data_IF_759598062649
#
_entry.id   IF_759598062649
#
_cell.length_a   1.000
_cell.length_b   1.000
_cell.length_c   1.000
_cell.angle_alpha   90.00
_cell.angle_beta   90.00
_cell.angle_gamma   90.00
#
_symmetry.space_group_name_H-M   'P 1'
#
loop_
_entity.id
_entity.type
_entity.pdbx_description
1 polymer ?
#
# COMPACT_ATOMS: atom_id res chain seq x y z
N UNK A 1 -57.69 7.14 13.56
CA UNK A 1 -56.66 7.57 13.34
C UNK A 1 -55.58 6.46 12.30
N UNK A 2 -55.84 6.15 11.12
CA UNK A 2 -54.98 4.71 10.53
C UNK A 2 -53.20 5.49 10.47
N UNK A 3 -52.64 4.42 10.49
CA UNK A 3 -50.96 4.67 10.22
C UNK A 3 -51.21 5.16 8.78
N UNK A 4 -50.40 6.60 8.27
CA UNK A 4 -50.31 6.44 7.01
C UNK A 4 -48.91 5.11 6.38
N UNK A 5 -49.16 4.96 5.61
CA UNK A 5 -48.34 3.85 4.23
C UNK A 5 -46.70 4.62 3.98
N UNK A 6 -46.04 3.70 4.57
CA UNK A 6 -44.94 3.56 3.73
C UNK A 6 -44.65 3.29 2.35
N UNK A 7 -44.29 4.88 2.05
CA UNK A 7 -44.10 4.53 -0.08
C UNK A 7 -43.07 3.11 -0.21
N UNK A 8 -43.19 2.83 -1.42
CA UNK A 8 -42.01 1.24 -1.43
C UNK A 8 -41.58 2.62 -2.23
N UNK A 9 -39.61 2.85 -2.31
CA UNK A 9 -38.90 3.34 -3.10
C UNK A 9 -38.62 2.17 -4.04
N UNK A 10 -39.13 2.57 -5.31
CA UNK A 10 -39.29 2.21 -6.69
C UNK A 10 -37.28 1.98 -6.62
N UNK A 11 -37.48 0.74 -6.91
CA UNK A 11 -35.98 0.04 -7.65
C UNK A 11 -36.33 0.53 -9.14
N UNK A 12 -34.73 1.15 -8.80
CA UNK A 12 -34.33 1.87 -10.25
C UNK A 12 -34.10 0.60 -11.43
N UNK A 13 -34.40 0.68 -12.69
CA UNK A 13 -34.33 -0.18 -13.83
C UNK A 13 -32.65 -0.95 -13.56
N UNK A 14 -32.31 -1.97 -13.65
CA UNK A 14 -31.18 -2.76 -13.59
C UNK A 14 -31.10 -1.92 -15.53
N UNK A 15 -29.77 -1.48 -14.81
CA UNK A 15 -29.04 -1.30 -16.36
C UNK A 15 -28.94 -2.43 -17.55
N UNK A 16 -29.26 -2.02 -18.65
CA UNK A 16 -29.17 -3.32 -19.83
C UNK A 16 -27.68 -4.02 -19.93
N UNK A 17 -28.20 -5.43 -19.78
CA UNK A 17 -26.21 -5.91 -20.39
C UNK A 17 -26.04 -5.83 -21.29
N UNK A 18 -25.17 -5.37 -22.13
CA UNK A 18 -24.91 -5.31 -22.88
C UNK A 18 -23.24 -4.81 -24.03
N UNK A 19 -22.86 -4.09 -23.00
CA UNK A 19 -21.08 -3.37 -23.88
C UNK A 19 -20.41 -4.29 -22.76
N UNK A 20 -19.29 -4.66 -23.32
CA UNK A 20 -18.17 -5.99 -22.76
C UNK A 20 -17.21 -4.47 -21.94
N UNK A 21 -17.02 -5.07 -20.82
CA UNK A 21 -16.59 -4.11 -19.91
C UNK A 21 -15.00 -4.00 -19.65
N UNK A 22 -14.35 -2.88 -19.67
CA UNK A 22 -13.42 -2.81 -19.66
C UNK A 22 -12.31 -3.69 -18.75
N UNK A 23 -11.25 -4.37 -19.44
CA UNK A 23 -10.03 -5.25 -18.47
C UNK A 23 -9.65 -3.93 -17.28
N UNK A 24 -9.24 -4.21 -16.63
CA UNK A 24 -8.23 -3.55 -15.37
C UNK A 24 -6.75 -3.85 -16.29
N UNK A 25 -5.79 -2.73 -16.43
CA UNK A 25 -4.82 -2.08 -17.25
C UNK A 25 -3.78 -2.33 -16.28
N UNK A 26 -2.73 -2.62 -16.52
CA UNK A 26 -1.77 -2.70 -15.75
C UNK A 26 -0.95 -1.58 -15.61
N UNK A 27 -0.08 -1.26 -14.38
CA UNK A 27 0.63 -0.08 -14.35
C UNK A 27 1.26 1.07 -15.83
N UNK A 28 2.10 -0.36 -16.09
CA UNK A 28 2.99 -0.13 -17.29
C UNK A 28 1.83 0.73 -18.39
N UNK A 29 0.76 0.05 -19.07
CA UNK A 29 0.01 0.75 -19.50
C UNK A 29 -1.01 2.00 -18.94
N UNK A 30 -1.25 2.23 -17.94
CA UNK A 30 -1.68 3.39 -17.02
C UNK A 30 -0.63 4.71 -17.60
N UNK A 31 0.78 4.17 -17.41
CA UNK A 31 2.15 4.88 -17.20
C UNK A 31 2.11 5.75 -18.92
N UNK A 32 1.81 4.50 -19.75
CA UNK A 32 1.89 4.78 -20.75
C UNK A 32 0.75 5.97 -21.35
N UNK A 33 -0.48 5.66 -20.98
CA UNK A 33 -1.69 6.83 -21.00
C UNK A 33 -1.06 8.48 -20.58
N UNK A 34 -0.67 8.54 -19.51
CA UNK A 34 -0.26 9.85 -18.78
C UNK A 34 0.61 10.03 -19.65
N UNK A 35 1.80 9.99 -19.76
CA UNK A 35 2.75 9.82 -20.98
C UNK A 35 2.40 10.39 -22.27
N UNK A 36 1.32 10.19 -22.45
CA UNK A 36 0.35 11.06 -24.18
C UNK A 36 -0.80 11.73 -23.57
N UNK A 37 -0.42 12.30 -22.45
CA UNK A 37 -1.24 13.21 -22.10
C UNK A 37 -2.81 12.80 -21.88
N UNK A 38 -3.26 10.86 -22.04
CA UNK A 38 -4.41 10.74 -21.88
C UNK A 38 -4.88 10.55 -20.27
N UNK A 39 -6.04 10.95 -19.60
CA UNK A 39 -6.67 10.18 -18.63
C UNK A 39 -6.88 8.91 -18.16
N UNK A 40 -6.49 8.44 -17.28
CA UNK A 40 -6.55 7.19 -16.44
C UNK A 40 -8.36 7.17 -15.17
N UNK A 41 -8.56 5.94 -15.33
CA UNK A 41 -9.38 5.68 -14.43
C UNK A 41 -8.59 4.84 -13.21
N UNK A 42 -8.33 5.40 -12.03
CA UNK A 42 -7.84 4.41 -10.74
C UNK A 42 -9.13 4.62 -9.61
N UNK A 43 -9.27 3.33 -9.03
CA UNK A 43 -9.91 2.43 -8.20
C UNK A 43 -9.01 2.21 -6.97
N UNK A 44 -9.94 2.76 -5.80
CA UNK A 44 -9.40 2.01 -4.46
C UNK A 44 -10.26 0.83 -4.53
N UNK A 45 -9.65 0.50 -2.98
CA UNK A 45 -10.07 -1.16 -2.36
C UNK A 45 -11.83 -0.35 -1.65
N UNK A 46 -12.59 -1.51 -1.73
CA UNK A 46 -14.01 -1.33 -1.65
C UNK A 46 -13.89 -1.46 0.03
N UNK A 47 -12.90 -2.08 0.79
CA UNK A 47 -13.12 -1.44 2.53
C UNK A 47 -12.56 0.07 2.74
N UNK A 48 -12.31 0.79 1.56
CA UNK A 48 -11.53 2.34 1.53
C UNK A 48 -13.24 2.76 1.21
N UNK A 49 -12.97 3.82 0.00
CA UNK A 49 -14.20 4.43 -0.28
C UNK A 49 -14.76 4.05 -1.27
N UNK A 50 -14.26 3.22 -2.24
CA UNK A 50 -15.09 1.88 -3.33
C UNK A 50 -15.62 3.34 -4.76
N UNK A 51 -14.55 4.03 -4.71
CA UNK A 51 -14.68 4.86 -5.77
C UNK A 51 -13.79 4.53 -6.48
N UNK A 52 -13.51 5.80 -8.02
CA UNK A 52 -12.50 5.65 -8.98
C UNK A 52 -12.44 7.23 -9.22
N UNK A 53 -11.23 7.51 -9.38
CA UNK A 53 -11.11 9.06 -10.08
C UNK A 53 -10.57 8.96 -11.37
N UNK A 54 -11.37 9.92 -12.59
CA UNK A 54 -10.13 9.90 -13.22
C UNK A 54 -9.20 10.68 -13.17
N UNK A 55 -8.13 9.84 -13.63
CA UNK A 55 -6.76 10.96 -13.22
C UNK A 55 -5.88 11.43 -13.60
N UNK A 56 -5.53 12.26 -14.57
CA UNK A 56 -4.17 13.19 -15.32
C UNK A 56 -3.54 13.68 -15.52
N UNK A 57 -2.01 13.91 -15.43
CA UNK A 57 -0.66 14.61 -15.23
C UNK A 57 -1.53 16.05 -15.53
N UNK A 58 -0.74 16.94 -14.19
CA UNK A 58 -1.12 17.99 -14.71
C UNK A 58 -0.88 19.36 -15.90
N UNK A 59 0.82 18.88 -15.91
CA UNK A 59 1.35 20.07 -17.47
C UNK A 59 0.49 19.27 -18.50
N UNK A 60 -0.25 18.05 -18.59
CA UNK A 60 -1.01 17.74 -19.76
C UNK A 60 -2.81 18.51 -20.00
N UNK A 61 -3.14 19.25 -18.74
CA UNK A 61 -4.19 19.71 -18.61
C UNK A 61 -4.63 20.35 -19.36
N UNK A 62 -5.84 19.85 -20.45
CA UNK A 62 -6.30 20.96 -21.73
C UNK A 62 -7.75 21.17 -21.04
N UNK A 63 -8.21 22.12 -22.17
CA UNK A 63 -10.06 22.97 -21.75
C UNK A 63 -10.76 21.42 -22.12
N UNK A 64 -10.24 20.73 -23.20
CA UNK A 64 -11.24 20.04 -23.73
C UNK A 64 -11.36 18.49 -22.69
N UNK A 65 -9.90 18.04 -22.42
CA UNK A 65 -9.88 17.08 -20.60
C UNK A 65 -10.01 17.73 -19.69
N UNK A 66 -10.74 19.02 -19.08
CA UNK A 66 -11.01 19.77 -17.60
C UNK A 66 -12.57 19.36 -18.25
N UNK A 67 -12.89 19.74 -19.23
CA UNK A 67 -14.30 20.01 -19.66
C UNK A 67 -14.96 18.62 -19.98
N UNK A 68 -14.48 17.34 -20.09
CA UNK A 68 -14.82 15.86 -20.03
C UNK A 68 -14.69 15.45 -18.52
N UNK A 69 -14.21 16.14 -17.52
CA UNK A 69 -13.38 15.97 -15.95
C UNK A 69 -14.87 16.12 -15.12
N UNK A 70 -15.28 17.93 -15.72
CA UNK A 70 -16.23 18.68 -15.19
C UNK A 70 -17.76 17.66 -15.48
N UNK A 71 -17.60 17.01 -16.29
CA UNK A 71 -19.22 16.86 -17.27
C UNK A 71 -19.26 15.51 -16.42
N UNK A 72 -18.36 14.68 -15.97
CA UNK A 72 -18.20 12.74 -15.78
C UNK A 72 -17.57 12.91 -14.36
N UNK A 73 -17.76 13.91 -13.42
CA UNK A 73 -17.35 13.64 -12.32
C UNK A 73 -17.60 14.45 -11.29
N UNK A 74 -17.68 14.48 -9.95
CA UNK A 74 -18.32 14.99 -9.34
C UNK A 74 -18.45 16.19 -9.26
N UNK A 75 -17.37 17.49 -10.04
CA UNK A 75 -17.22 18.77 -10.37
C UNK A 75 -16.33 19.37 -9.49
N UNK A 76 -16.02 18.61 -8.24
CA UNK A 76 -14.78 19.22 -7.42
C UNK A 76 -13.10 18.47 -8.45
N UNK A 77 -12.79 19.78 -8.95
CA UNK A 77 -11.00 19.04 -9.76
C UNK A 77 -10.27 19.63 -8.65
N UNK A 78 -9.46 18.41 -8.42
CA UNK A 78 -8.55 18.36 -7.30
C UNK A 78 -6.85 18.33 -7.97
N UNK A 79 -6.00 19.16 -7.55
CA UNK A 79 -4.61 18.92 -7.66
C UNK A 79 -3.70 18.29 -6.64
N UNK A 80 -3.47 16.54 -6.78
CA UNK A 80 -2.31 16.50 -6.00
C UNK A 80 -1.05 17.08 -6.56
N UNK A 81 -0.23 17.08 -5.05
CA UNK A 81 1.08 17.19 -5.36
C UNK A 81 1.78 16.97 -4.10
N UNK A 82 3.11 16.80 -4.22
CA UNK A 82 4.05 16.41 -3.12
C UNK A 82 4.48 17.72 -1.97
N UNK A 83 4.84 17.41 -0.90
CA UNK A 83 4.64 18.96 -0.13
C UNK A 83 5.82 19.44 0.16
N UNK A 84 7.20 19.89 -1.30
CA UNK A 84 7.79 20.74 -1.79
C UNK A 84 7.29 21.19 -2.83
N UNK A 85 6.29 20.59 -3.07
CA UNK A 85 5.40 21.45 -4.54
C UNK A 85 4.56 22.90 -4.19
N UNK A 86 4.13 21.77 -2.88
CA UNK A 86 2.58 23.06 -1.77
C UNK A 86 3.74 23.61 -1.08
N UNK A 87 4.40 23.91 -0.39
CA UNK A 87 5.75 24.73 0.59
C UNK A 87 5.97 25.59 -0.78
N UNK A 88 6.59 25.26 -2.11
CA UNK A 88 6.80 26.72 -2.79
C UNK A 88 6.14 27.30 -3.33
N UNK A 89 4.91 26.77 -3.45
CA UNK A 89 3.41 27.55 -3.91
C UNK A 89 2.79 28.31 -2.75
N UNK A 90 3.11 27.64 -1.63
CA UNK A 90 3.20 28.85 -0.25
C UNK A 90 1.38 28.70 -0.05
N UNK A 91 1.32 26.89 0.04
CA UNK A 91 -0.21 26.23 0.04
C UNK A 91 -0.54 25.96 1.22
N UNK A 92 -1.09 26.77 2.78
CA UNK A 92 -1.21 26.36 3.97
C UNK A 92 -2.64 25.23 3.69
N UNK A 93 -2.71 24.69 4.93
CA UNK A 93 -3.89 23.65 5.09
C UNK A 93 -5.49 24.50 4.80
N UNK A 94 -6.03 24.36 4.48
CA UNK A 94 -7.73 24.62 4.23
C UNK A 94 -8.03 24.89 5.71
N UNK A 95 -7.93 24.27 6.60
CA UNK A 95 -8.26 24.33 8.13
C UNK A 95 -7.18 23.94 9.07
N UNK A 96 -7.81 24.80 10.51
CA UNK A 96 -6.32 24.62 11.42
C UNK A 96 -6.16 23.39 11.60
N UNK A 97 -7.78 22.83 11.99
CA UNK A 97 -7.56 20.87 12.54
C UNK A 97 -8.45 20.32 11.29
N UNK A 98 -7.54 19.30 11.31
CA UNK A 98 -8.63 18.38 9.67
C UNK A 98 -9.51 17.33 10.75
N UNK A 99 -10.73 17.26 10.74
CA UNK A 99 -11.45 16.45 11.30
C UNK A 99 -12.79 15.51 10.24
N UNK A 100 -11.99 15.32 9.03
CA UNK A 100 -12.58 14.86 7.84
C UNK A 100 -11.61 13.03 8.33
N UNK A 101 -13.28 12.18 8.07
CA UNK A 101 -13.26 10.84 8.29
C UNK A 101 -11.79 10.29 7.31
N UNK A 102 -11.35 10.60 6.44
CA UNK A 102 -10.19 9.92 5.75
C UNK A 102 -8.93 10.97 5.77
N UNK A 103 -8.94 12.17 6.63
CA UNK A 103 -7.89 13.26 6.82
C UNK A 103 -7.17 13.66 5.69
N UNK A 104 -8.44 13.84 4.20
CA UNK A 104 -7.70 14.36 3.30
C UNK A 104 -7.26 15.95 3.27
N UNK A 105 -5.38 15.86 2.79
CA UNK A 105 -4.91 16.98 3.18
C UNK A 105 -5.38 18.21 1.98
N UNK A 106 -6.64 18.61 2.50
CA UNK A 106 -7.05 20.09 1.73
C UNK A 106 -6.28 21.26 1.82
N UNK A 107 -5.69 21.90 0.57
CA UNK A 107 -5.15 23.29 1.46
C UNK A 107 -5.88 24.33 0.63
N UNK A 108 -6.04 25.61 1.16
CA UNK A 108 -6.84 26.80 0.62
C UNK A 108 -6.72 26.60 -0.91
N UNK A 109 -7.96 26.52 -1.79
CA UNK A 109 -8.16 26.40 -2.95
C UNK A 109 -7.37 28.18 -3.36
N UNK A 110 -7.05 27.48 -4.99
CA UNK A 110 -6.20 28.53 -5.75
C UNK A 110 -7.07 29.25 -7.20
N UNK A 111 -6.68 30.00 -8.05
CA UNK A 111 -6.41 29.93 -8.84
C UNK A 111 -5.11 30.83 -9.75
N UNK A 112 -5.20 30.80 -10.91
CA UNK A 112 -3.87 31.72 -11.74
C UNK A 112 -3.77 32.87 -11.37
N UNK A 113 -3.04 33.71 -10.88
CA UNK A 113 -3.18 35.10 -10.71
C UNK A 113 -3.71 36.16 -11.97
N UNK A 114 -2.55 35.21 -13.13
CA UNK A 114 -2.87 35.98 -14.62
C UNK A 114 -3.38 34.98 -15.80
N UNK A 115 -4.07 35.54 -16.90
CA UNK A 115 -4.27 34.47 -17.86
C UNK A 115 -5.11 33.91 -17.90
N UNK A 116 -6.50 34.12 -16.89
CA UNK A 116 -7.91 33.11 -16.44
C UNK A 116 -8.64 34.58 -16.73
N UNK A 117 -10.02 34.52 -16.77
CA UNK A 117 -11.39 35.12 -16.51
C UNK A 117 -12.04 35.60 -15.40
N UNK A 118 -12.75 34.16 -14.80
CA UNK A 118 -13.35 34.15 -13.84
C UNK A 118 -12.78 33.26 -12.90
N UNK A 119 -11.83 32.13 -13.33
CA UNK A 119 -11.27 31.15 -12.59
C UNK A 119 -11.85 30.08 -13.02
N UNK A 120 -13.64 29.75 -13.19
CA UNK A 120 -14.19 28.59 -13.21
C UNK A 120 -14.36 27.80 -14.39
N UNK A 121 -13.88 28.41 -15.40
CA UNK A 121 -14.79 27.96 -16.97
C UNK A 121 -13.21 26.56 -17.22
N UNK A 122 -13.35 25.54 -17.85
CA UNK A 122 -12.61 24.75 -18.05
C UNK A 122 -11.33 25.14 -18.29
N UNK A 123 -11.58 26.21 -19.65
CA UNK A 123 -9.87 26.50 -19.97
C UNK A 123 -9.32 27.51 -18.40
N UNK A 124 -9.44 28.40 -17.85
CA UNK A 124 -9.15 29.05 -16.45
C UNK A 124 -8.79 27.83 -15.75
N UNK A 125 -9.80 26.60 -15.38
CA UNK A 125 -9.20 25.65 -14.19
C UNK A 125 -8.27 24.77 -14.82
N UNK A 126 -8.14 24.99 -16.55
CA UNK A 126 -6.79 24.05 -17.02
C UNK A 126 -5.52 25.01 -16.49
N UNK A 127 -5.49 26.08 -17.15
CA UNK A 127 -4.73 26.87 -17.07
C UNK A 127 -3.88 26.77 -15.80
N UNK A 128 -4.76 26.89 -14.56
CA UNK A 128 -4.17 27.13 -13.35
C UNK A 128 -3.47 25.56 -12.83
N UNK A 129 -4.09 24.41 -13.07
CA UNK A 129 -3.50 23.09 -13.17
C UNK A 129 -2.48 23.24 -13.60
N UNK A 130 -2.11 23.23 -14.85
CA UNK A 130 -0.94 23.79 -15.52
C UNK A 130 0.38 24.44 -14.94
N UNK A 131 -0.37 25.34 -14.64
CA UNK A 131 0.79 26.45 -14.01
C UNK A 131 1.38 25.73 -12.52
N UNK A 132 0.14 25.08 -12.34
CA UNK A 132 0.46 24.25 -10.57
C UNK A 132 1.59 23.51 -10.73
N UNK A 133 1.66 23.02 -12.06
CA UNK A 133 2.88 22.06 -12.21
C UNK A 133 4.21 22.46 -12.69
N UNK A 134 4.26 23.64 -13.06
CA UNK A 134 5.30 24.24 -13.43
C UNK A 134 6.46 24.22 -12.54
N UNK A 135 7.95 23.92 -12.77
CA UNK A 135 8.74 24.20 -11.96
C UNK A 135 9.48 25.25 -11.62
N UNK A 136 8.59 26.44 -11.87
CA UNK A 136 8.79 27.51 -11.66
C UNK A 136 8.13 28.28 -10.97
N UNK A 137 7.30 27.81 -10.83
CA UNK A 137 6.16 28.33 -10.49
C UNK A 137 5.84 28.75 -8.96
N UNK A 138 5.83 29.82 -8.11
CA UNK A 138 5.53 30.21 -7.14
C UNK A 138 4.51 30.91 -6.66
N UNK A 139 4.41 31.29 -5.33
CA UNK A 139 3.16 32.07 -4.58
C UNK A 139 2.34 33.24 -5.48
N UNK A 140 3.34 33.98 -5.80
CA UNK A 140 2.75 34.85 -6.63
C UNK A 140 1.95 34.72 -8.04
N UNK A 141 2.00 33.63 -8.17
CA UNK A 141 1.62 32.97 -9.80
C UNK A 141 0.23 32.82 -9.35
N UNK A 142 -0.35 32.87 -8.24
CA UNK A 142 -1.82 32.32 -7.51
C UNK A 142 -2.76 33.32 -6.98
N UNK A 143 -3.73 33.40 -7.55
CA UNK A 143 -4.31 33.83 -6.11
C UNK A 143 -5.53 32.74 -5.46
N UNK A 144 -5.65 33.32 -3.94
CA UNK A 144 -6.74 32.54 -2.87
C UNK A 144 -7.09 33.49 -2.45
N UNK A 145 -8.81 33.17 -2.50
CA UNK A 145 -9.22 31.46 -2.87
C UNK A 145 -9.44 31.59 -4.16
N UNK A 146 -9.80 29.96 -5.11
CA UNK A 146 -10.00 30.36 -6.32
C UNK A 146 -10.83 28.72 -6.39
N UNK A 147 -10.41 28.33 -7.91
CA UNK A 147 -11.73 27.31 -8.15
C UNK A 147 -10.96 25.90 -8.41
N UNK A 148 -9.40 25.51 -8.56
CA UNK A 148 -9.26 24.58 -8.05
C UNK A 148 -8.86 24.44 -6.59
N UNK A 149 -8.54 22.97 -6.34
CA UNK A 149 -8.32 22.56 -4.67
C UNK A 149 -7.14 21.34 -4.51
N UNK A 150 -6.04 22.11 -4.57
CA UNK A 150 -4.42 21.56 -4.23
C UNK A 150 -4.72 20.64 -3.24
N UNK A 151 -4.31 19.34 -3.09
CA UNK A 151 -3.92 18.43 -2.02
C UNK A 151 -2.85 18.13 -2.32
N UNK A 152 -2.25 18.46 -0.44
CA UNK A 152 -0.68 17.10 -0.47
C UNK A 152 -0.57 15.86 -0.34
N UNK A 153 0.04 15.03 -1.28
CA UNK A 153 0.03 13.93 -1.03
C UNK A 153 1.22 13.30 0.30
N UNK A 154 1.03 12.53 0.69
CA UNK A 154 1.42 12.13 1.58
C UNK A 154 3.17 11.66 1.58
N UNK A 155 4.47 12.13 2.04
CA UNK A 155 5.45 11.17 1.85
C UNK A 155 5.55 9.99 1.27
N UNK A 156 6.59 9.25 0.37
CA UNK A 156 5.96 7.57 0.55
C UNK A 156 4.62 7.52 -0.71
N UNK A 157 4.21 8.15 -0.79
CA UNK A 157 2.95 8.12 -1.78
C UNK A 157 2.22 6.89 -1.44
N UNK A 158 1.20 6.21 -2.29
CA UNK A 158 0.56 5.15 -2.10
C UNK A 158 1.18 3.88 -1.39
N UNK A 159 2.35 3.54 -1.09
CA UNK A 159 2.48 2.85 -0.03
C UNK A 159 2.93 4.15 1.40
N UNK A 160 2.37 4.79 1.53
CA UNK A 160 2.35 5.52 3.21
C UNK A 160 0.55 5.40 3.10
N UNK A 161 0.21 5.69 1.95
CA UNK A 161 -1.28 6.27 2.61
C UNK A 161 -2.05 5.65 0.69
N UNK A 162 -2.75 4.55 0.87
CA UNK A 162 -3.92 3.77 -0.19
C UNK A 162 -5.11 4.95 -0.60
N UNK A 163 -4.35 6.10 -1.09
CA UNK A 163 -5.54 6.96 -1.59
C UNK A 163 -5.33 7.28 -3.05
N UNK A 164 -6.18 7.97 -3.43
CA UNK A 164 -6.51 8.74 -5.06
C UNK A 164 -5.31 9.58 -5.35
N UNK A 165 -5.51 10.75 -4.02
CA UNK A 165 -4.13 12.15 -3.59
C UNK A 165 -2.62 11.15 -4.00
N UNK A 166 -2.03 10.21 -3.04
CA UNK A 166 -0.51 9.41 -3.45
C UNK A 166 -0.68 8.76 -4.57
N UNK A 167 -1.62 8.30 -5.37
CA UNK A 167 -1.69 7.62 -6.57
C UNK A 167 -1.63 8.70 -8.25
N UNK A 168 -2.35 9.59 -7.61
CA UNK A 168 -2.31 10.67 -8.28
C UNK A 168 -0.71 10.91 -8.69
N UNK A 169 -0.16 11.85 -7.53
CA UNK A 169 1.08 11.95 -7.79
C UNK A 169 2.25 10.47 -7.61
N UNK A 170 2.13 9.67 -7.36
CA UNK A 170 2.91 8.68 -8.01
C UNK A 170 3.14 7.92 -9.04
N UNK A 171 1.87 8.10 -9.60
CA UNK A 171 1.62 7.94 -11.35
C UNK A 171 2.10 9.13 -12.12
N UNK A 172 2.33 10.55 -11.75
CA UNK A 172 3.22 11.08 -12.52
C UNK A 172 4.27 11.04 -12.83
N UNK A 173 4.94 11.10 -11.36
CA UNK A 173 5.94 10.56 -10.69
C UNK A 173 6.92 9.59 -12.01
N UNK A 174 5.86 7.88 -11.59
CA UNK A 174 6.30 7.44 -12.33
C UNK A 174 6.48 7.55 -13.80
N UNK A 175 5.40 8.39 -14.72
CA UNK A 175 5.19 8.50 -15.85
C UNK A 175 6.74 9.08 -16.26
N UNK A 176 7.66 9.57 -15.65
CA UNK A 176 8.36 11.03 -15.40
C UNK A 176 8.15 12.02 -16.17
N UNK A 177 7.00 12.27 -15.42
CA UNK A 177 6.07 13.90 -15.30
C UNK A 177 6.53 14.43 -14.32
N UNK A 178 6.00 15.86 -14.29
CA UNK A 178 5.98 16.36 -12.93
C UNK A 178 5.13 15.67 -12.01
N UNK A 179 5.42 16.05 -11.16
CA UNK A 179 5.00 14.45 -9.82
C UNK A 179 3.58 15.66 -8.92
N UNK A 180 2.98 16.03 -10.45
CA UNK A 180 2.03 16.51 -9.98
C UNK A 180 0.37 15.94 -10.30
N UNK A 181 -0.42 15.52 -10.24
CA UNK A 181 -2.08 15.08 -10.89
C UNK A 181 -2.94 15.85 -10.67
N UNK A 182 -3.89 15.89 -11.36
CA UNK A 182 -5.18 16.03 -11.24
C UNK A 182 -6.43 15.00 -11.20
N UNK A 183 -7.09 15.12 -9.74
CA UNK A 183 -7.84 14.24 -10.22
C UNK A 183 -9.95 14.67 -9.81
N UNK A 184 -10.51 13.79 -9.88
CA UNK A 184 -11.93 13.83 -9.61
C UNK A 184 -12.64 12.53 -9.42
N UNK A 185 -13.79 12.71 -8.81
CA UNK A 185 -14.29 11.36 -8.72
C UNK A 185 -15.33 11.12 -9.74
N UNK A 186 -15.74 10.09 -10.31
CA UNK A 186 -16.56 9.85 -11.58
C UNK A 186 -17.48 9.61 -10.84
N UNK A 187 -18.61 10.03 -11.40
CA UNK A 187 -19.95 10.13 -10.86
C UNK A 187 -21.00 9.82 -11.63
N UNK A 188 -22.26 8.90 -11.43
CA UNK A 188 -23.48 8.82 -12.47
C UNK A 188 -24.35 10.36 -12.72
N UNK A 189 -25.17 10.19 -13.48
CA UNK A 189 -26.28 10.83 -13.86
C UNK A 189 -27.12 11.52 -12.85
N UNK A 190 -27.62 10.18 -12.00
CA UNK A 190 -28.11 10.25 -10.92
C UNK A 190 -27.46 11.18 -9.50
N UNK A 191 -26.21 11.00 -9.84
CA UNK A 191 -25.42 11.73 -8.87
C UNK A 191 -24.78 10.71 -7.81
N UNK A 192 -24.96 9.69 -7.77
CA UNK A 192 -23.80 8.64 -6.96
C UNK A 192 -23.01 8.11 -7.77
N UNK A 193 -21.83 7.72 -6.64
CA UNK A 193 -20.87 7.12 -7.05
C UNK A 193 -20.52 5.99 -8.13
N UNK A 194 -19.67 6.15 -8.81
CA UNK A 194 -19.87 4.82 -10.07
C UNK A 194 -18.83 3.81 -9.00
N UNK A 195 -19.30 2.88 -8.99
CA UNK A 195 -18.74 1.54 -8.54
C UNK A 195 -17.62 0.39 -9.62
N UNK A 196 -16.54 -0.49 -9.04
CA UNK A 196 -16.07 -0.98 -10.47
C UNK A 196 -16.49 -1.33 -11.64
N UNK A 197 -17.70 -2.01 -11.06
CA UNK A 197 -18.30 -2.30 -12.69
C UNK A 197 -19.42 -1.52 -13.23
N UNK A 198 -19.59 -0.76 -13.30
CA UNK A 198 -19.98 0.67 -13.89
C UNK A 198 -18.74 1.40 -14.31
N UNK A 199 -17.54 2.06 -13.16
CA UNK A 199 -16.46 2.83 -13.99
C UNK A 199 -15.58 1.66 -15.43
N UNK A 200 -16.14 0.15 -15.00
CA UNK A 200 -15.24 -0.64 -16.82
C UNK A 200 -16.29 -0.35 -17.48
N UNK A 201 -17.21 -0.54 -17.65
CA UNK A 201 -18.31 0.04 -18.39
C UNK A 201 -17.79 1.64 -19.31
N UNK A 202 -18.11 2.61 -18.49
CA UNK A 202 -17.86 3.69 -18.51
C UNK A 202 -15.92 3.97 -18.98
N UNK A 203 -15.30 3.09 -18.31
CA UNK A 203 -13.93 3.24 -19.28
C UNK A 203 -14.07 2.86 -20.61
N UNK A 204 -14.84 1.19 -20.73
CA UNK A 204 -15.46 1.12 -22.57
C UNK A 204 -15.55 1.93 -23.22
N UNK A 205 -16.74 2.81 -22.79
CA UNK A 205 -17.36 3.83 -23.64
C UNK A 205 -16.53 4.49 -23.89
N UNK A 206 -15.49 5.16 -23.02
CA UNK A 206 -14.75 6.53 -23.32
C UNK A 206 -13.43 6.06 -23.92
N UNK A 207 -12.72 4.84 -24.33
CA UNK A 207 -11.60 4.67 -24.18
C UNK A 207 -10.62 4.92 -23.76
N UNK A 208 -11.21 4.88 -22.27
CA UNK A 208 -9.96 5.14 -21.19
C UNK A 208 -9.44 3.62 -20.36
N UNK A 209 -7.77 3.88 -20.08
CA UNK A 209 -7.88 2.20 -19.11
C UNK A 209 -8.09 2.59 -17.68
N UNK A 210 -8.17 1.40 -17.34
CA UNK A 210 -8.42 1.46 -15.66
C UNK A 210 -7.94 0.66 -15.12
N UNK A 211 -7.42 0.78 -13.77
CA UNK A 211 -6.29 0.15 -12.89
C UNK A 211 -6.65 0.29 -11.45
N UNK A 212 -6.02 -0.40 -10.47
CA UNK A 212 -6.67 -0.42 -9.23
C UNK A 212 -4.83 0.41 -8.14
N UNK A 213 -5.56 0.93 -7.08
CA UNK A 213 -4.58 0.97 -6.23
C UNK A 213 -3.70 0.22 -5.59
N UNK A 214 -4.14 -1.31 -5.48
CA UNK A 214 -3.69 -2.24 -4.79
C UNK A 214 -2.15 -2.72 -5.91
N UNK A 215 -2.46 -2.63 -7.38
CA UNK A 215 -2.15 -2.66 -8.51
C UNK A 215 -0.70 -2.17 -8.49
N UNK A 216 -0.79 -0.60 -8.29
CA UNK A 216 -0.03 0.54 -8.24
C UNK A 216 1.20 0.41 -6.53
N UNK A 217 0.63 -0.03 -5.80
CA UNK A 217 1.06 -0.16 -4.58
C UNK A 217 2.59 -1.40 -4.95
N UNK A 218 1.52 -3.06 -5.32
CA UNK A 218 2.85 -4.22 -5.85
C UNK A 218 3.41 -3.57 -6.78
N UNK A 219 3.30 -2.63 -7.83
CA UNK A 219 4.34 -2.73 -8.90
C UNK A 219 5.30 -1.65 -8.06
N UNK A 220 5.16 -0.84 -6.77
CA UNK A 220 6.20 0.24 -6.52
C UNK A 220 7.06 -0.56 -5.15
N UNK A 221 6.50 -1.57 -4.75
CA UNK A 221 6.34 -2.20 -3.71
C UNK A 221 7.85 -3.65 -4.51
N UNK A 222 7.68 -4.12 -5.40
CA UNK A 222 8.45 -4.69 -6.45
C UNK A 222 9.85 -4.21 -6.70
N UNK A 223 9.33 -3.13 -7.13
CA UNK A 223 10.85 -2.02 -7.67
C UNK A 223 11.55 -0.89 -7.04
N UNK A 224 10.91 -0.53 -6.05
CA UNK A 224 11.09 0.69 -5.20
C UNK A 224 11.89 0.24 -3.78
N UNK A 225 13.71 0.39 -3.50
CA UNK A 225 13.55 -0.05 -2.36
C UNK A 225 13.80 1.05 -1.23
N UNK A 226 12.89 0.55 0.01
CA UNK A 226 12.87 1.66 0.91
C UNK A 226 12.88 0.80 2.77
N UNK A 227 14.08 -0.21 2.20
CA UNK A 227 14.73 -0.64 3.23
C UNK A 227 16.49 -0.04 3.10
N UNK A 228 16.74 0.20 3.96
CA UNK A 228 18.28 0.49 4.30
C UNK A 228 18.60 -0.17 5.04
N UNK A 229 20.22 -0.80 5.04
CA UNK A 229 20.97 -1.88 6.24
C UNK A 229 21.68 -0.47 6.94
N UNK A 230 21.65 -0.44 8.11
CA UNK A 230 22.22 0.88 8.74
C UNK A 230 23.21 0.67 9.82
N UNK A 231 23.57 -1.10 10.28
CA UNK A 231 24.56 -1.55 11.59
C UNK A 231 24.22 -3.10 11.21
N UNK A 232 25.37 -3.53 11.67
CA UNK A 232 25.82 -4.97 11.99
C UNK A 232 26.29 -5.19 13.42
N UNK A 233 26.33 -6.53 13.61
CA UNK A 233 27.35 -6.59 15.08
C UNK A 233 27.05 -8.35 15.01
N UNK A 234 27.91 -8.49 16.17
CA UNK A 234 27.45 -10.21 16.23
C UNK A 234 26.78 -10.08 18.06
N UNK A 235 25.98 -10.89 17.53
CA UNK A 235 25.02 -11.12 18.95
C UNK A 235 25.16 -13.08 19.56
N UNK A 236 25.68 -13.09 20.69
CA UNK A 236 25.79 -14.14 21.27
C UNK A 236 24.52 -14.52 21.47
N UNK A 237 24.15 -16.07 21.14
CA UNK A 237 22.63 -16.78 21.66
C UNK A 237 22.91 -17.81 22.69
N UNK A 238 21.91 -18.50 23.19
CA UNK A 238 21.92 -19.61 23.78
C UNK A 238 22.31 -20.66 22.72
N UNK A 239 22.00 -20.79 20.99
CA UNK A 239 22.08 -21.70 20.26
C UNK A 239 22.88 -21.23 19.41
N UNK A 240 23.27 -20.33 19.04
CA UNK A 240 24.59 -19.87 18.29
C UNK A 240 25.01 -18.25 18.18
N UNK A 241 26.12 -18.06 17.67
CA UNK A 241 26.46 -16.58 17.39
C UNK A 241 26.08 -16.52 16.32
N UNK A 242 25.04 -15.58 16.22
CA UNK A 242 24.46 -14.63 14.93
C UNK A 242 24.84 -13.33 14.67
N UNK A 243 25.36 -13.21 13.32
CA UNK A 243 25.59 -12.01 12.68
C UNK A 243 24.14 -11.23 12.85
N UNK A 244 24.12 -10.05 13.85
CA UNK A 244 22.78 -9.02 13.84
C UNK A 244 22.77 -8.28 12.69
N UNK A 245 22.36 -7.64 12.30
CA UNK A 245 22.11 -6.62 11.11
C UNK A 245 20.39 -5.94 11.34
N UNK A 246 20.71 -4.57 11.44
CA UNK A 246 19.66 -3.66 11.73
C UNK A 246 19.15 -3.07 10.51
N UNK A 247 17.83 -3.30 10.21
CA UNK A 247 17.42 -1.91 9.33
C UNK A 247 16.48 -0.98 9.25
N UNK A 248 16.62 0.06 8.72
CA UNK A 248 15.54 1.03 8.89
C UNK A 248 14.34 1.11 7.55
N UNK A 249 12.73 0.72 7.90
CA UNK A 249 12.06 1.73 6.77
C UNK A 249 11.89 2.56 6.88
N UNK A 250 12.69 3.38 5.26
CA UNK A 250 12.54 4.84 4.85
C UNK A 250 11.23 5.25 4.86
N UNK A 251 10.26 4.50 4.64
CA UNK A 251 9.17 5.08 4.84
C UNK A 251 8.07 5.41 6.05
N UNK A 252 8.17 4.64 6.98
CA UNK A 252 7.62 4.41 8.13
C UNK A 252 8.52 5.11 8.97
N UNK A 253 10.08 4.68 9.04
CA UNK A 253 11.03 5.56 10.25
C UNK A 253 11.28 4.08 10.96
N UNK A 254 10.90 3.38 10.96
CA UNK A 254 10.63 1.51 12.05
C UNK A 254 11.80 1.06 11.68
N UNK A 255 12.48 0.32 12.32
CA UNK A 255 13.81 -0.46 12.86
C UNK A 255 13.67 -1.67 12.72
N UNK A 256 14.03 -2.41 11.83
CA UNK A 256 14.10 -3.67 12.21
C UNK A 256 15.32 -4.57 12.36
N UNK A 257 15.43 -6.06 12.38
CA UNK A 257 16.34 -6.73 12.19
C UNK A 257 16.64 -7.99 11.91
N UNK A 258 17.48 -8.42 11.16
CA UNK A 258 17.84 -9.99 10.81
C UNK A 258 19.07 -10.54 11.68
N UNK A 259 18.62 -11.95 12.51
CA UNK A 259 19.89 -12.36 12.68
C UNK A 259 20.43 -13.60 11.30
N UNK A 260 21.20 -13.64 11.12
CA UNK A 260 21.53 -14.44 10.03
C UNK A 260 22.78 -15.23 10.77
N UNK A 261 23.05 -16.58 10.17
CA UNK A 261 23.91 -17.81 10.51
C UNK A 261 24.88 -18.17 9.36
N UNK A 262 26.03 -18.40 9.26
CA UNK A 262 26.38 -19.04 7.80
C UNK A 262 26.49 -18.32 7.32
N UNK A 263 26.76 -18.15 5.48
CA UNK A 263 26.40 -17.56 4.36
C UNK A 263 25.46 -17.43 3.67
N UNK A 264 24.56 -16.74 3.76
CA UNK A 264 23.13 -16.75 3.20
C UNK A 264 22.80 -16.73 1.54
N UNK A 265 24.29 -15.56 1.33
CA UNK A 265 24.19 -15.03 0.13
C UNK A 265 24.08 -16.45 -1.27
N UNK A 266 23.26 -16.08 -2.31
CA UNK A 266 22.84 -16.54 -3.10
C UNK A 266 23.65 -16.22 -4.45
N UNK A 267 24.48 -16.75 -5.45
CA UNK A 267 25.08 -15.93 -6.44
C UNK A 267 23.99 -16.03 -7.21
N UNK A 268 23.67 -14.69 -8.10
CA UNK A 268 22.72 -14.73 -9.13
C UNK A 268 23.93 -15.06 -10.10
N UNK A 269 23.31 -15.83 -11.47
CA UNK A 269 24.07 -15.79 -12.94
C UNK A 269 24.08 -14.30 -13.31
N UNK A 270 25.44 -13.92 -13.96
CA UNK A 270 25.65 -12.86 -14.03
C UNK A 270 24.72 -12.59 -15.35
N UNK A 271 23.74 -12.00 -16.06
CA UNK A 271 23.55 -11.87 -17.06
C UNK A 271 24.10 -10.76 -17.83
N UNK A 272 25.73 -10.67 -17.74
CA UNK A 272 26.11 -9.87 -18.44
C UNK A 272 25.89 -7.94 -18.56
N UNK A 273 25.42 -7.51 -18.34
CA UNK A 273 25.24 -5.99 -18.17
C UNK A 273 25.18 -5.30 -16.70
N UNK A 274 26.41 -4.91 -16.86
CA UNK A 274 27.13 -3.61 -15.94
C UNK A 274 26.92 -2.36 -15.73
N UNK A 275 25.71 -2.48 -14.96
CA UNK A 275 24.52 -1.23 -14.70
C UNK A 275 23.70 -1.14 -13.32
N UNK A 276 24.17 -0.86 -12.45
CA UNK A 276 23.68 -0.81 -10.95
C UNK A 276 23.14 -1.60 -10.43
N UNK A 277 22.85 -1.87 -9.39
CA UNK A 277 21.87 -3.39 -8.79
C UNK A 277 20.86 -3.09 -8.95
N UNK A 278 19.82 -3.34 -10.68
CA UNK A 278 18.53 -3.68 -11.34
C UNK A 278 18.07 -4.65 -9.65
N UNK A 279 16.65 -4.09 -9.62
CA UNK A 279 15.77 -4.64 -9.00
C UNK A 279 15.48 -5.87 -10.55
N UNK A 280 15.25 -7.09 -9.94
CA UNK A 280 15.28 -8.25 -11.01
C UNK A 280 14.07 -8.00 -11.50
N UNK A 281 13.95 -8.08 -12.80
CA UNK A 281 12.40 -8.34 -13.57
C UNK A 281 11.24 -9.52 -12.67
N UNK A 282 9.84 -9.08 -12.39
CA UNK A 282 9.03 -10.19 -11.82
C UNK A 282 9.14 -11.03 -13.02
N UNK A 283 9.29 -12.29 -12.48
CA UNK A 283 9.41 -13.50 -13.65
C UNK A 283 10.61 -14.09 -13.86
N UNK A 284 12.01 -13.07 -13.56
CA UNK A 284 13.22 -14.11 -13.56
C UNK A 284 13.73 -15.24 -12.83
N UNK A 285 13.04 -16.17 -13.25
CA UNK A 285 13.86 -17.65 -12.25
C UNK A 285 14.99 -17.87 -11.72
N UNK A 286 14.88 -17.80 -10.37
CA UNK A 286 16.26 -17.79 -9.38
C UNK A 286 16.89 -19.22 -10.33
N UNK A 287 18.28 -19.06 -10.05
CA UNK A 287 19.43 -19.85 -10.81
C UNK A 287 19.01 -21.10 -9.39
N UNK A 288 18.86 -22.41 -10.81
CA UNK A 288 18.40 -23.53 -10.31
C UNK A 288 19.09 -24.30 -8.99
N UNK A 289 20.66 -23.81 -9.30
CA UNK A 289 21.77 -23.93 -8.31
C UNK A 289 21.76 -24.22 -7.02
N UNK A 290 21.61 -23.05 -6.42
CA UNK A 290 21.72 -22.36 -4.87
C UNK A 290 21.00 -22.95 -4.11
N UNK A 291 21.54 -23.82 -3.26
CA UNK A 291 20.93 -24.78 -1.94
C UNK A 291 19.83 -23.14 -1.14
N UNK A 292 18.42 -23.52 -1.13
CA UNK A 292 17.24 -23.45 -0.32
C UNK A 292 18.18 -22.71 0.97
N UNK A 293 17.82 -21.45 1.05
CA UNK A 293 18.11 -21.24 2.69
C UNK A 293 17.11 -21.12 3.57
N UNK A 294 17.16 -22.17 5.03
CA UNK A 294 16.21 -21.46 6.13
C UNK A 294 15.80 -20.44 6.41
N UNK A 295 14.69 -20.06 6.22
CA UNK A 295 14.24 -18.77 6.79
C UNK A 295 13.02 -18.83 7.88
N UNK A 296 13.06 -17.62 8.81
CA UNK A 296 11.71 -17.46 9.30
C UNK A 296 11.81 -15.82 9.35
N UNK A 297 10.62 -15.68 8.82
CA UNK A 297 9.63 -14.01 8.95
C UNK A 297 8.91 -14.41 10.31
N UNK A 298 9.43 -13.27 11.40
CA UNK A 298 9.41 -13.24 12.43
C UNK A 298 8.22 -11.32 12.94
N UNK A 299 7.35 -11.81 13.21
CA UNK A 299 6.36 -9.93 13.76
C UNK A 299 6.81 -10.33 14.74
N UNK A 300 6.74 -8.91 15.25
CA UNK A 300 7.15 -8.62 16.98
C UNK A 300 6.42 -8.65 17.71
N UNK A 301 6.16 -9.41 18.93
CA UNK A 301 5.30 -9.87 19.85
C UNK A 301 5.51 -9.59 21.52
N UNK A 302 5.97 -8.24 22.00
CA UNK A 302 6.69 -8.09 23.00
C UNK A 302 6.03 -8.60 24.12
N UNK A 303 4.82 -9.18 24.07
CA UNK A 303 4.10 -10.21 25.32
C UNK A 303 4.90 -11.63 25.45
N UNK A 304 4.86 -12.19 23.94
CA UNK A 304 5.54 -13.35 23.39
C UNK A 304 7.21 -13.65 23.77
N UNK A 305 7.26 -12.43 23.01
CA UNK A 305 8.68 -12.69 22.88
C UNK A 305 9.61 -12.25 24.13
N UNK A 306 9.22 -11.13 24.51
CA UNK A 306 10.19 -10.34 25.50
C UNK A 306 9.33 -10.60 27.35
N UNK A 307 8.36 -10.48 27.56
CA UNK A 307 7.42 -10.83 28.52
C UNK A 307 7.25 -12.72 28.98
N UNK A 308 7.37 -13.40 28.08
CA UNK A 308 7.23 -14.56 27.74
C UNK A 308 5.36 -15.19 28.38
N UNK A 309 4.46 -14.30 27.69
CA UNK A 309 3.22 -14.79 27.99
C UNK A 309 2.92 -16.15 27.39
N UNK A 310 1.84 -16.82 27.77
CA UNK A 310 1.48 -17.85 27.35
C UNK A 310 0.15 -17.77 26.67
N UNK A 311 -0.17 -16.40 26.11
CA UNK A 311 -1.39 -16.42 25.52
C UNK A 311 -1.04 -16.35 24.15
N UNK A 312 0.32 -16.81 23.83
CA UNK A 312 0.37 -16.88 22.24
C UNK A 312 1.17 -17.66 22.06
N UNK A 313 1.91 -18.16 21.06
CA UNK A 313 2.97 -19.38 20.91
C UNK A 313 4.30 -18.53 20.02
N UNK A 314 4.29 -17.02 19.95
CA UNK A 314 5.23 -16.31 19.44
C UNK A 314 6.76 -16.31 19.89
N UNK A 315 6.74 -16.07 20.97
CA UNK A 315 8.39 -16.17 21.70
C UNK A 315 8.82 -18.12 21.77
N UNK A 316 7.89 -19.15 21.76
CA UNK A 316 8.34 -20.21 21.50
C UNK A 316 8.78 -20.52 19.93
N UNK A 317 7.54 -20.34 18.82
CA UNK A 317 8.27 -20.07 17.62
C UNK A 317 9.78 -19.27 16.93
N UNK A 318 10.06 -18.34 18.02
CA UNK A 318 11.07 -17.40 17.67
C UNK A 318 12.43 -18.41 18.20
N UNK A 319 12.39 -19.27 19.44
CA UNK A 319 13.09 -20.16 19.98
C UNK A 319 13.29 -21.22 19.00
N UNK A 320 12.38 -21.43 18.84
CA UNK A 320 12.32 -22.95 17.78
C UNK A 320 12.73 -22.38 16.60
N UNK A 321 12.33 -21.23 16.34
CA UNK A 321 13.11 -21.26 14.31
C UNK A 321 14.81 -21.01 14.51
N UNK A 322 14.99 -20.01 16.08
CA UNK A 322 17.05 -19.85 15.88
C UNK A 322 17.50 -20.69 15.80
N UNK A 323 16.83 -22.17 16.99
CA UNK A 323 17.27 -23.42 17.11
C UNK A 323 17.45 -24.50 15.58
N UNK A 324 16.62 -23.92 14.71
CA UNK A 324 16.31 -24.87 13.82
C UNK A 324 17.64 -24.37 13.06
N UNK A 325 17.51 -23.32 12.85
CA UNK A 325 18.90 -22.45 12.20
C UNK A 325 20.26 -22.58 12.50
N UNK A 326 20.10 -22.98 14.12
CA UNK A 326 21.62 -22.79 14.44
C UNK A 326 21.73 -24.73 14.22
N UNK A 327 20.61 -25.39 14.08
CA UNK A 327 21.23 -26.84 13.99
C UNK A 327 21.63 -26.95 12.25
N UNK A 328 20.79 -26.62 11.68
CA UNK A 328 21.03 -26.35 10.12
C UNK A 328 22.80 -25.30 9.72
N UNK A 329 23.20 -24.88 10.49
CA UNK A 329 24.78 -23.98 9.80
C UNK A 329 24.33 -22.95 9.51
N UNK A 330 23.14 -22.86 8.51
CA UNK A 330 22.87 -21.55 7.37
C UNK A 330 21.47 -21.14 7.99
N UNK A 331 20.85 -19.97 8.08
CA UNK A 331 19.95 -19.17 7.85
C UNK A 331 19.38 -18.12 7.88
N UNK A 332 18.87 -17.22 8.14
CA UNK A 332 18.09 -16.45 8.78
C UNK A 332 16.86 -16.15 9.64
N UNK A 333 16.47 -15.41 10.56
CA UNK A 333 15.41 -14.44 10.96
C UNK A 333 15.38 -13.55 10.85
N UNK A 334 14.45 -13.17 10.36
CA UNK A 334 13.72 -11.43 10.05
C UNK A 334 13.03 -10.93 10.90
N UNK A 335 13.56 -10.07 11.82
CA UNK A 335 12.16 -9.86 12.94
C UNK A 335 11.54 -8.42 12.66
N UNK A 336 10.46 -8.55 12.23
CA UNK A 336 9.42 -7.27 11.60
C UNK A 336 8.94 -6.58 12.88
N UNK A 337 9.40 -5.44 13.03
CA UNK A 337 8.48 -4.41 14.50
C UNK A 337 6.97 -3.87 14.11
N UNK A 338 6.49 -4.95 14.16
CA UNK A 338 4.94 -4.81 13.09
C UNK A 338 4.13 -5.88 14.70
N UNK A 339 4.11 -4.67 15.81
CA UNK A 339 3.69 -5.57 16.79
C UNK A 339 1.64 -5.31 16.72
N UNK A 340 1.31 -7.03 17.57
CA UNK A 340 0.12 -6.79 17.47
C UNK A 340 -0.68 -6.78 15.77
N UNK A 341 -0.17 -7.78 15.16
CA UNK A 341 0.23 -7.31 13.38
C UNK A 341 -0.61 -5.95 12.73
N UNK A 342 0.27 -4.92 13.06
CA UNK A 342 0.21 -3.73 12.92
C UNK A 342 -0.77 -3.13 13.08
N UNK A 343 -1.34 -3.36 14.78
CA UNK A 343 -2.25 -2.45 15.28
C UNK A 343 -1.40 -1.73 16.59
N UNK A 344 -0.19 -2.20 16.43
CA UNK A 344 0.51 -1.62 17.77
C UNK A 344 0.44 -2.23 19.18
N UNK A 345 1.26 -1.97 20.05
CA UNK A 345 1.51 -2.47 21.62
C UNK A 345 -0.06 -2.39 22.10
N UNK A 346 -0.53 -0.74 22.19
CA UNK A 346 -1.62 -0.17 23.16
C UNK A 346 -3.00 -0.87 22.67
N UNK A 347 -3.38 -1.57 21.43
CA UNK A 347 -4.39 -1.81 20.59
C UNK A 347 -4.41 -3.32 20.89
N UNK A 348 -3.09 -3.82 21.01
CA UNK A 348 -2.95 -5.45 21.67
C UNK A 348 -3.22 -5.52 22.92
N UNK A 349 -3.10 -4.69 23.75
CA UNK A 349 -3.66 -4.90 25.18
C UNK A 349 -4.92 -4.61 25.28
N UNK A 350 -5.81 -3.87 24.38
CA UNK A 350 -7.17 -3.33 24.68
C UNK A 350 -8.01 -4.71 23.90
N UNK A 351 -7.35 -4.99 22.66
CA UNK A 351 -8.08 -6.46 22.11
C UNK A 351 -7.62 -7.54 23.34
N UNK A 352 -6.75 -7.53 23.78
CA UNK A 352 -6.64 -8.41 24.99
C UNK A 352 -7.72 -8.65 25.99
N UNK A 353 -8.00 -7.09 26.27
CA UNK A 353 -9.33 -7.19 27.23
C UNK A 353 -10.34 -7.53 26.95
N UNK A 354 -11.04 -7.39 25.59
CA UNK A 354 -11.76 -7.80 24.67
C UNK A 354 -12.00 -9.05 24.77
N UNK A 355 -10.88 -9.97 24.60
CA UNK A 355 -10.78 -11.63 24.67
C UNK A 355 -11.40 -11.64 25.99
N UNK A 356 -10.83 -11.07 27.48
CA UNK A 356 -11.04 -11.83 28.45
C UNK A 356 -12.29 -11.19 28.48
N UNK A 357 -13.11 -10.84 28.04
CA UNK A 357 -14.57 -10.65 27.81
C UNK A 357 -15.11 -11.92 27.04
N UNK A 358 -14.88 -12.53 26.37
CA UNK A 358 -15.02 -13.19 25.58
C UNK A 358 -14.98 -12.99 23.55
N UNK A 359 -14.74 -12.32 23.15
CA UNK A 359 -14.17 -12.00 21.93
C UNK A 359 -12.99 -13.09 21.45
N UNK A 360 -13.43 -13.74 20.27
CA UNK A 360 -11.98 -14.08 19.57
C UNK A 360 -10.90 -12.79 19.13
N UNK A 361 -9.61 -13.32 18.57
CA UNK A 361 -8.86 -12.46 18.23
C UNK A 361 -9.30 -11.07 16.63
N UNK A 362 -9.73 -11.95 16.33
CA UNK A 362 -10.74 -11.27 14.88
C UNK A 362 -11.34 -10.77 15.25
N UNK A 363 -12.47 -10.87 15.74
CA UNK A 363 -13.38 -9.77 16.43
C UNK A 363 -12.98 -8.82 17.28
N UNK A 364 -12.37 -8.87 18.11
CA UNK A 364 -11.43 -8.16 19.21
C UNK A 364 -11.05 -6.65 18.45
N UNK A 365 -10.16 -7.49 17.08
CA UNK A 365 -9.72 -6.41 16.13
C UNK A 365 -10.43 -5.56 15.48
N UNK A 366 -11.40 -6.08 15.15
CA UNK A 366 -12.77 -5.52 14.50
C UNK A 366 -13.78 -4.69 15.49
N UNK A 367 -13.93 -5.11 16.30
CA UNK A 367 -14.50 -4.40 17.35
C UNK A 367 -13.71 -3.06 17.66
N UNK A 368 -12.75 -2.68 17.50
CA UNK A 368 -11.32 -1.44 17.43
C UNK A 368 -11.46 -1.06 16.09
N UNK A 369 -11.98 -1.37 14.91
CA UNK A 369 -11.95 -0.49 13.84
C UNK A 369 -10.91 -1.34 13.16
N UNK A 370 -9.71 -2.03 13.37
CA UNK A 370 -9.05 -2.23 12.99
C UNK A 370 -9.31 -3.72 11.70
N UNK A 371 -8.46 -3.87 10.81
CA UNK A 371 -8.68 -5.08 9.97
C UNK A 371 -7.81 -6.54 11.00
N UNK A 372 -8.39 -7.69 9.98
CA UNK A 372 -7.70 -8.99 11.08
C UNK A 372 -6.29 -8.96 10.82
N UNK A 373 -5.44 -8.31 9.87
CA UNK A 373 -4.41 -8.48 9.95
C UNK A 373 -3.92 -7.69 8.48
N UNK A 374 -2.96 -6.48 9.49
CA UNK A 374 -2.43 -4.91 9.00
C UNK A 374 -0.66 -5.28 8.46
N UNK A 375 -0.39 -6.62 8.64
CA UNK A 375 1.08 -6.72 8.65
C UNK A 375 1.47 -6.63 6.98
N UNK A 376 2.83 -5.52 6.77
CA UNK A 376 3.42 -5.34 5.80
C UNK A 376 4.58 -6.76 5.40
N UNK A 377 4.65 -7.47 4.10
CA UNK A 377 5.52 -8.10 4.74
C UNK A 377 6.59 -8.37 3.39
N UNK A 378 6.08 -6.90 2.91
CA UNK A 378 7.17 -6.63 1.41
C UNK A 378 8.54 -6.11 2.03
N UNK A 379 8.14 -5.25 3.30
CA UNK A 379 9.64 -5.17 3.98
C UNK A 379 10.70 -6.09 4.50
N UNK A 380 10.15 -7.52 5.00
CA UNK A 380 10.81 -8.49 5.14
C UNK A 380 11.20 -9.36 3.73
N UNK A 381 10.90 -9.18 2.59
CA UNK A 381 11.08 -9.17 1.22
C UNK A 381 12.19 -8.65 1.06
N UNK A 382 12.40 -7.30 1.18
CA UNK A 382 13.37 -6.56 0.88
C UNK A 382 14.17 -6.63 1.20
N UNK A 383 14.15 -6.76 3.39
CA UNK A 383 15.71 -7.42 3.98
C UNK A 383 15.89 -8.56 3.81
N UNK A 384 15.29 -9.50 3.19
CA UNK A 384 15.71 -10.99 2.80
C UNK A 384 16.63 -10.55 0.97
N UNK A 385 15.92 -9.80 -0.10
CA UNK A 385 16.82 -9.72 -0.93
C UNK A 385 18.10 -8.60 -0.88
N UNK A 386 18.71 -8.06 0.17
CA UNK A 386 19.66 -7.14 0.70
C UNK A 386 20.36 -8.56 1.12
N UNK A 387 19.78 -9.38 1.62
CA UNK A 387 20.92 -10.31 2.67
C UNK A 387 21.46 -10.97 1.48
N UNK A 388 20.56 -11.45 -0.12
CA UNK A 388 20.78 -12.10 -1.19
C UNK A 388 20.22 -13.09 -1.28
N UNK A 389 19.21 -13.10 -0.24
CA UNK A 389 18.17 -14.89 -0.58
C UNK A 389 17.17 -14.47 -0.95
N UNK A 390 17.48 -15.28 -2.26
CA UNK A 390 16.22 -15.60 -3.42
C UNK A 390 15.20 -17.05 -3.70
N UNK A 391 16.23 -17.83 -3.17
CA UNK A 391 15.41 -18.99 -2.73
C UNK A 391 15.43 -19.51 -1.14
N UNK A 392 14.54 -19.94 -0.92
CA UNK A 392 14.17 -20.41 0.30
C UNK A 392 13.43 -21.22 1.22
N UNK A 393 13.64 -22.17 1.83
CA UNK A 393 12.79 -22.94 2.95
C UNK A 393 12.05 -22.26 4.11
N UNK A 394 10.79 -21.46 4.27
CA UNK A 394 10.52 -20.78 5.20
C UNK A 394 9.63 -21.52 6.27
N UNK A 395 10.01 -21.30 7.48
CA UNK A 395 9.64 -21.53 8.57
C UNK A 395 8.40 -20.69 9.28
N UNK A 396 6.84 -21.39 8.57
CA UNK A 396 5.70 -20.94 8.89
C UNK A 396 4.20 -21.53 8.73
N UNK A 397 3.75 -21.76 9.11
CA UNK A 397 2.15 -22.32 8.93
C UNK A 397 1.19 -20.94 8.55
N UNK A 398 1.89 -19.39 8.37
CA UNK A 398 0.63 -18.95 7.46
C UNK A 398 0.74 -18.33 5.93
N UNK A 399 0.11 -19.22 5.42
CA UNK A 399 0.06 -19.13 4.18
C UNK A 399 0.31 -17.65 2.92
N UNK A 400 0.14 -16.56 3.89
CA UNK A 400 0.27 -15.20 3.33
C UNK A 400 1.44 -14.73 3.06
N UNK A 401 2.12 -15.84 4.02
CA UNK A 401 3.84 -15.18 3.81
C UNK A 401 4.12 -15.80 2.72
N UNK A 402 4.05 -16.56 2.37
CA UNK A 402 4.43 -17.35 1.14
C UNK A 402 3.79 -16.83 -0.29
N UNK A 403 2.61 -16.04 -0.14
CA UNK A 403 2.76 -15.32 -1.70
C UNK A 403 3.13 -13.99 -1.72
N UNK A 404 3.46 -13.42 -0.31
CA UNK A 404 3.74 -12.29 -0.17
C UNK A 404 5.28 -12.55 -0.52
N UNK A 405 5.80 -13.05 -0.58
CA UNK A 405 7.67 -13.48 -0.94
C UNK A 405 7.64 -13.54 -2.31
N UNK A 406 7.13 -14.26 -3.04
CA UNK A 406 6.64 -14.64 -4.20
C UNK A 406 6.27 -13.83 -5.55
N UNK A 407 5.93 -12.61 -4.63
CA UNK A 407 5.65 -11.03 -5.69
C UNK A 407 6.96 -10.48 -5.50
N UNK A 408 7.71 -10.84 -4.63
CA UNK A 408 8.98 -10.04 -4.77
C UNK A 408 10.29 -10.88 -5.62
N UNK A 409 9.67 -11.59 -6.16
CA UNK A 409 10.68 -13.32 -7.01
C UNK A 409 11.47 -13.56 -6.07
N UNK A 410 11.22 -14.37 -4.82
CA UNK A 410 11.60 -14.72 -3.83
C UNK A 410 11.23 -16.29 -3.71
N UNK A 411 11.86 -17.54 -4.40
CA UNK A 411 11.05 -18.68 -4.83
C UNK A 411 11.20 -19.36 -3.21
N UNK A 412 9.62 -19.76 -2.68
CA UNK A 412 9.30 -20.49 -1.47
C UNK A 412 9.77 -22.16 -2.13
N UNK A 413 11.05 -22.81 -2.14
CA UNK A 413 11.28 -24.10 -2.05
C UNK A 413 10.43 -24.92 -1.45
N UNK A 414 10.26 -24.45 -0.36
CA UNK A 414 9.52 -25.36 0.68
C UNK A 414 9.38 -24.84 1.84
N UNK A 415 7.89 -24.78 2.21
CA UNK A 415 7.27 -24.64 3.99
C UNK A 415 7.84 -25.52 4.48
N UNK A 416 8.23 -25.01 5.43
CA UNK A 416 8.79 -25.93 6.74
C UNK A 416 8.15 -25.34 7.84
N UNK A 417 7.15 -26.67 8.38
CA UNK A 417 5.94 -26.30 9.63
C UNK A 417 6.85 -26.09 11.05
N UNK A 418 5.83 -24.58 11.40
CA UNK A 418 6.50 -24.75 12.45
C UNK A 418 5.87 -24.94 14.24
N UNK A 419 5.52 -25.81 14.35
CA UNK A 419 4.64 -25.85 15.48
C UNK A 419 5.43 -25.54 17.31
N UNK A 420 5.24 -25.09 18.23
CA UNK A 420 5.60 -24.76 19.21
C UNK A 420 5.27 -23.61 19.97
N UNK A 421 5.24 -24.16 21.84
CA UNK A 421 4.50 -24.23 22.41
C UNK A 421 3.24 -23.74 22.93
N UNK A 422 2.46 -25.21 22.30
CA UNK A 422 0.89 -25.23 22.51
C UNK A 422 0.62 -25.32 23.67
N UNK A 423 -0.26 -24.36 24.61
CA UNK A 423 -0.55 -25.02 25.83
C UNK A 423 -1.87 -24.42 25.96
N UNK A 424 -2.63 -24.85 27.53
CA UNK A 424 -3.75 -24.51 27.27
C UNK A 424 -4.72 -22.89 27.52
N UNK A 425 -3.83 -21.59 27.77
CA UNK A 425 -4.35 -20.97 27.95
C UNK A 425 -3.98 -20.12 26.20
N UNK A 426 -3.07 -20.51 25.42
CA UNK A 426 -3.30 -20.14 23.68
C UNK A 426 -3.71 -21.01 23.12
N UNK A 427 -4.68 -22.23 23.65
CA UNK A 427 -5.79 -23.14 22.74
C UNK A 427 -7.04 -22.28 21.77
N UNK A 428 -7.81 -21.74 22.31
CA UNK A 428 -8.29 -20.98 21.80
C UNK A 428 -7.80 -19.64 20.69
N UNK A 429 -7.00 -19.19 20.80
CA UNK A 429 -5.91 -18.58 19.85
C UNK A 429 -5.62 -19.20 18.96
N UNK A 430 -4.90 -20.15 19.14
CA UNK A 430 -4.32 -21.42 18.01
C UNK A 430 -5.56 -21.72 16.90
N UNK A 431 -7.14 -22.08 17.76
CA UNK A 431 -8.28 -22.58 17.07
C UNK A 431 -8.40 -21.53 16.14
N UNK A 432 -8.50 -20.33 16.63
CA UNK A 432 -8.36 -19.29 15.75
C UNK A 432 -7.91 -18.70 14.37
N UNK A 433 -6.73 -19.03 14.64
CA UNK A 433 -5.67 -18.77 13.77
C UNK A 433 -6.07 -19.80 12.51
N UNK A 434 -6.49 -21.24 12.92
CA UNK A 434 -6.71 -21.84 12.17
C UNK A 434 -7.99 -22.16 11.31
N UNK A 435 -9.06 -21.99 12.03
CA UNK A 435 -10.74 -21.62 11.45
C UNK A 435 -10.73 -20.53 10.64
N UNK A 436 -10.17 -19.15 11.11
CA UNK A 436 -10.07 -17.93 10.72
C UNK A 436 -8.90 -17.05 9.70
N UNK A 437 -7.84 -17.51 9.93
CA UNK A 437 -7.01 -16.89 9.34
C UNK A 437 -6.27 -18.06 8.14
N UNK A 438 -6.76 -19.30 8.24
CA UNK A 438 -6.11 -20.48 7.04
C UNK A 438 -4.90 -20.67 7.51
N UNK A 439 -4.21 -20.26 8.49
CA UNK A 439 -3.12 -21.12 8.77
C UNK A 439 -3.26 -22.88 8.79
N UNK A 440 -2.05 -23.46 8.28
CA UNK A 440 -2.09 -24.85 8.15
C UNK A 440 -1.91 -25.16 9.18
N UNK A 441 -2.25 -26.69 9.27
CA UNK A 441 -2.09 -28.02 10.85
C UNK A 441 -1.53 -28.56 10.38
N UNK A 442 -0.75 -29.08 9.63
CA UNK A 442 0.14 -29.91 8.78
C UNK A 442 1.59 -29.60 9.36
#
# INVERSE_FOLDING_TARGET
>A
MAPEGRADAAVAPEATDGAPAAPLATVPELLAELRAGRPVIVVDDEDRENEGDLVFAAEHATTELLAFTIRHTGGIVCVAMPDEVADRLELPPMVARNTARRETAFTVSIEAAEGISTGISAADRAHTIRLAARPHAGAADFARPGHVFPLRAREGGVLRRAGHTEAAVDLARLAGLQPVGALSEVMRDDGHMMRLPELRRFAAEHGLKIGTIADLIAHRVTRERFVERVTEAQLPTPWARFRVIGYRDALTGAEHVAMVLGDVRQEVADDGDSGAPGVAEPGAAAPAAAAPVLVRMHSECLTGDALHSLRCDCGFQRDAALKMIADAGRGALVYLRQEGRGIGLLNKLRAYALQDEGADTVEANELLGFAADLRDYGVGAQILLDLGVRRLRLLTNNPRKVVALEGFGIEVAERVPLHAGENPYNEAYLATKRAKLGHFDD
#
